data_IF_647651751653
#
_entry.id   IF_647651751653
#
_cell.length_a   1.000
_cell.length_b   1.000
_cell.length_c   1.000
_cell.angle_alpha   90.00
_cell.angle_beta   90.00
_cell.angle_gamma   90.00
#
_symmetry.space_group_name_H-M   'P 1'
#
loop_
_entity.id
_entity.type
_entity.pdbx_description
1 polymer ?
#
# COMPACT_ATOMS: atom_id res chain seq x y z
N UNK A 1 -1.76 -29.50 -7.31
CA UNK A 1 -0.45 -28.39 -6.80
C UNK A 1 0.20 -27.04 -6.97
N UNK A 2 0.43 -27.05 -8.27
CA UNK A 2 1.16 -25.75 -8.95
C UNK A 2 0.22 -24.64 -8.99
N UNK A 3 -1.09 -24.51 -9.02
CA UNK A 3 -1.87 -23.48 -8.65
C UNK A 3 -1.79 -22.95 -7.19
N UNK A 4 -1.61 -23.62 -6.39
CA UNK A 4 -1.81 -23.44 -5.06
C UNK A 4 0.02 -22.75 -4.54
N UNK A 5 1.05 -23.72 -5.30
CA UNK A 5 2.45 -22.83 -5.17
C UNK A 5 2.73 -21.56 -5.53
N UNK A 6 1.80 -21.00 -6.84
CA UNK A 6 1.93 -19.57 -7.23
C UNK A 6 0.93 -18.92 -6.72
N UNK A 7 -0.14 -18.79 -5.74
CA UNK A 7 -0.62 -18.65 -5.25
C UNK A 7 -0.30 -18.20 -3.60
N UNK A 8 0.99 -18.91 -3.37
CA UNK A 8 1.63 -19.37 -1.78
C UNK A 8 2.41 -17.85 -2.07
N UNK A 9 3.18 -18.30 -3.25
CA UNK A 9 4.44 -17.17 -3.76
C UNK A 9 4.20 -16.07 -4.19
N UNK A 10 3.02 -15.55 -4.67
CA UNK A 10 2.30 -14.95 -4.86
C UNK A 10 1.77 -13.50 -3.61
N UNK A 11 1.16 -14.44 -2.65
CA UNK A 11 0.99 -14.04 -1.29
C UNK A 11 2.22 -13.77 -0.63
N UNK A 12 2.95 -14.09 -0.64
CA UNK A 12 4.24 -14.20 0.54
C UNK A 12 4.87 -13.13 -0.17
N UNK A 13 5.62 -12.72 -1.41
CA UNK A 13 5.69 -11.80 -2.19
C UNK A 13 4.95 -10.37 -1.78
N UNK A 14 3.72 -10.27 -1.85
CA UNK A 14 3.26 -9.08 -1.65
C UNK A 14 3.22 -9.10 -0.45
N UNK A 15 3.35 -10.16 0.56
CA UNK A 15 3.21 -9.83 1.90
C UNK A 15 5.07 -9.02 2.29
N UNK A 16 6.15 -9.67 2.05
CA UNK A 16 7.08 -9.06 2.18
C UNK A 16 7.19 -7.39 1.44
N UNK A 17 6.45 -7.59 0.25
CA UNK A 17 6.28 -5.79 -0.33
C UNK A 17 5.75 -4.80 0.38
N UNK A 18 4.49 -5.34 1.32
CA UNK A 18 3.68 -4.53 1.93
C UNK A 18 4.66 -4.17 3.12
N UNK A 19 4.99 -5.10 4.06
CA UNK A 19 5.76 -4.87 5.14
C UNK A 19 6.92 -3.94 5.01
N UNK A 20 7.69 -4.19 3.32
CA UNK A 20 9.28 -3.68 3.26
C UNK A 20 8.29 -1.83 3.08
N UNK A 21 7.17 -1.94 2.36
CA UNK A 21 6.85 -0.10 2.26
C UNK A 21 6.31 0.23 3.15
N UNK A 22 5.66 -0.15 3.90
CA UNK A 22 5.28 0.15 5.51
C UNK A 22 6.16 0.46 6.50
N UNK A 23 7.87 0.37 6.52
CA UNK A 23 8.63 0.04 7.29
C UNK A 23 9.56 1.29 6.76
N UNK A 24 10.52 0.83 5.21
CA UNK A 24 11.62 1.83 4.20
C UNK A 24 10.18 2.93 3.57
N UNK A 25 9.51 2.79 3.38
CA UNK A 25 8.32 3.51 2.79
C UNK A 25 7.44 4.41 3.78
N UNK A 26 6.86 4.54 4.49
CA UNK A 26 5.97 5.00 5.41
C UNK A 26 6.48 5.48 6.62
N UNK A 27 7.09 4.48 7.40
CA UNK A 27 8.53 5.40 8.68
C UNK A 27 9.79 6.14 8.25
N UNK A 28 10.36 5.45 6.87
CA UNK A 28 11.36 6.61 6.25
C UNK A 28 11.13 7.65 5.92
N UNK A 29 9.81 7.93 5.29
CA UNK A 29 8.92 9.18 5.06
C UNK A 29 8.84 10.20 6.34
N UNK A 30 7.97 9.49 7.28
CA UNK A 30 7.96 9.99 8.62
C UNK A 30 9.12 10.71 9.02
N UNK A 31 9.82 9.91 8.99
CA UNK A 31 11.29 10.59 10.15
C UNK A 31 11.67 12.18 8.94
N UNK A 32 12.07 11.71 7.61
CA UNK A 32 12.50 12.59 6.55
C UNK A 32 11.51 13.69 6.97
N UNK A 33 10.22 13.40 6.38
CA UNK A 33 9.26 14.68 6.78
C UNK A 33 9.34 15.48 8.39
N UNK A 34 9.82 14.98 9.64
CA UNK A 34 10.20 15.15 10.48
C UNK A 34 11.13 16.39 10.64
N UNK A 35 12.07 16.36 10.09
CA UNK A 35 13.42 16.90 9.29
C UNK A 35 13.38 18.18 8.81
N UNK A 36 12.28 17.54 7.62
CA UNK A 36 12.46 18.75 6.41
C UNK A 36 11.43 19.31 6.12
N UNK A 37 10.04 18.38 6.48
CA UNK A 37 8.87 18.99 6.48
C UNK A 37 8.13 17.72 5.27
N UNK A 38 6.88 18.14 5.01
CA UNK A 38 6.29 17.11 4.66
C UNK A 38 6.74 17.49 2.68
N UNK A 39 6.54 18.28 2.30
CA UNK A 39 6.87 18.75 0.56
C UNK A 39 7.93 18.41 0.31
N UNK A 40 9.18 18.87 0.67
CA UNK A 40 10.67 18.26 0.14
C UNK A 40 10.68 17.17 -0.16
N UNK A 41 10.00 16.24 1.68
CA UNK A 41 9.98 14.78 1.46
C UNK A 41 9.21 14.13 0.78
N UNK A 42 7.83 14.63 0.08
CA UNK A 42 7.28 14.18 -0.89
C UNK A 42 7.73 14.22 -2.34
N UNK A 43 8.49 15.24 -2.64
CA UNK A 43 8.68 15.38 -4.01
C UNK A 43 9.99 14.66 -4.30
N UNK A 44 10.95 15.11 -2.87
CA UNK A 44 12.17 14.86 -3.35
C UNK A 44 13.15 16.03 -3.43
N UNK A 45 12.78 17.19 -3.43
CA UNK A 45 13.43 18.34 -4.10
C UNK A 45 12.66 19.58 -3.63
N UNK A 46 13.51 20.62 -2.84
CA UNK A 46 13.69 21.91 -2.71
C UNK A 46 12.81 22.54 -4.07
N UNK A 47 11.62 23.40 -3.80
CA UNK A 47 10.57 23.54 -4.56
C UNK A 47 9.65 23.37 -5.61
N UNK A 48 9.58 22.44 -5.02
CA UNK A 48 8.50 21.35 -6.04
C UNK A 48 7.20 22.27 -6.68
N UNK A 49 6.77 22.12 -7.58
CA UNK A 49 5.52 22.76 -8.03
C UNK A 49 4.42 21.78 -6.58
N UNK A 50 3.26 22.82 -6.81
CA UNK A 50 1.97 22.51 -5.77
C UNK A 50 1.46 21.18 -6.96
N UNK A 51 1.41 21.08 -8.05
CA UNK A 51 0.82 20.07 -8.97
C UNK A 51 2.13 18.82 -8.84
N UNK A 52 3.44 18.84 -9.09
CA UNK A 52 4.31 17.81 -8.45
C UNK A 52 3.59 17.37 -7.24
N UNK A 53 3.67 18.12 -6.00
CA UNK A 53 2.97 18.01 -4.74
C UNK A 53 2.17 17.57 -4.48
N UNK A 54 1.05 17.67 -5.30
CA UNK A 54 -0.38 16.77 -5.08
C UNK A 54 -0.21 15.43 -5.78
N UNK A 55 0.41 15.22 -7.04
CA UNK A 55 1.10 13.64 -7.79
C UNK A 55 1.86 13.24 -6.36
N UNK A 56 2.37 13.66 -5.95
CA UNK A 56 3.19 12.90 -4.75
C UNK A 56 2.39 12.23 -3.94
N UNK A 57 1.53 13.41 -3.60
CA UNK A 57 0.22 12.93 -2.32
C UNK A 57 -0.40 11.69 -2.75
N UNK A 58 -1.09 11.91 -4.03
CA UNK A 58 -2.07 11.17 -4.49
C UNK A 58 -1.37 9.36 -4.97
N UNK A 59 0.03 9.67 -5.01
CA UNK A 59 0.65 8.87 -5.35
C UNK A 59 0.92 8.00 -4.39
N UNK A 60 1.36 8.80 -2.98
CA UNK A 60 1.71 7.68 -1.70
C UNK A 60 0.02 7.36 -1.03
N UNK A 61 -0.84 7.93 -0.85
CA UNK A 61 -2.05 7.48 -1.00
C UNK A 61 -2.69 6.18 -1.85
N UNK A 62 -2.09 6.68 -3.13
CA UNK A 62 -2.81 5.45 -4.16
C UNK A 62 -2.22 3.95 -3.62
N UNK A 63 -1.12 4.57 -3.48
CA UNK A 63 -0.24 2.62 -2.76
C UNK A 63 -0.46 2.02 -1.82
N UNK A 64 -0.76 3.15 -0.93
CA UNK A 64 -1.58 2.90 0.78
C UNK A 64 -2.23 2.34 0.21
N UNK A 65 -3.54 2.64 -0.28
CA UNK A 65 -5.21 1.78 -0.96
C UNK A 65 -4.33 0.40 -1.85
N UNK A 66 -3.44 0.59 -2.60
CA UNK A 66 -3.69 -0.64 -3.41
C UNK A 66 -2.58 -1.76 -2.38
N UNK A 67 -2.00 -1.38 -1.50
CA UNK A 67 -1.15 -2.19 -0.85
C UNK A 67 -1.88 -2.71 0.58
N UNK A 68 -3.01 -1.52 1.31
CA UNK A 68 -3.18 -2.33 2.20
C UNK A 68 -5.14 -2.72 2.28
N UNK A 69 -6.01 -1.23 1.56
CA UNK A 69 -7.43 -1.68 1.57
C UNK A 69 -7.41 -2.38 0.76
N UNK A 70 -6.90 -2.30 -0.54
CA UNK A 70 -7.89 -3.55 -1.51
C UNK A 70 -7.69 -4.75 -1.68
N UNK A 71 -6.42 -5.18 -0.80
CA UNK A 71 -6.60 -6.69 -0.51
C UNK A 71 -7.29 -7.09 0.94
N UNK A 72 -7.59 -5.90 1.88
CA UNK A 72 -8.39 -6.04 2.69
C UNK A 72 -9.62 -6.14 2.43
N UNK A 73 -10.54 -5.71 1.65
CA UNK A 73 -11.50 -5.29 0.83
C UNK A 73 -11.63 -6.96 -0.08
N UNK A 74 -10.91 -7.46 -0.64
CA UNK A 74 -11.01 -8.43 -1.30
C UNK A 74 -11.61 -9.78 -0.28
N UNK A 75 -10.70 -9.80 0.44
CA UNK A 75 -10.40 -10.79 1.62
C UNK A 75 -11.56 -10.80 2.62
N UNK A 76 -12.33 -9.82 2.59
CA UNK A 76 -13.57 -9.04 3.38
C UNK A 76 -15.16 -9.87 2.41
N UNK A 77 -14.93 -9.31 1.24
CA UNK A 77 -15.57 -9.50 -0.21
C UNK A 77 -15.77 -11.12 0.14
N UNK A 78 -14.81 -11.93 -0.17
CA UNK A 78 -14.56 -13.80 -0.31
C UNK A 78 -15.14 -13.77 0.88
N UNK A 79 -15.15 -13.94 2.25
CA UNK A 79 -15.02 -14.64 3.16
C UNK A 79 -16.92 -13.90 3.21
N UNK A 80 -17.57 -12.81 3.27
CA UNK A 80 -18.92 -12.65 3.09
C UNK A 80 -19.70 -13.30 2.31
N UNK A 81 -18.99 -13.46 1.16
CA UNK A 81 -19.68 -14.12 -0.06
C UNK A 81 -19.95 -15.48 0.22
N UNK A 82 -18.91 -16.24 0.80
CA UNK A 82 -18.76 -17.92 1.49
C UNK A 82 -19.85 -17.94 2.66
N UNK A 83 -20.00 -16.95 3.13
CA UNK A 83 -20.64 -16.93 4.70
C UNK A 83 -22.50 -16.87 3.84
N UNK A 84 -22.76 -15.99 3.17
CA UNK A 84 -24.17 -16.61 2.64
C UNK A 84 -24.60 -17.66 2.09
N UNK A 85 -23.51 -18.28 0.77
CA UNK A 85 -23.53 -19.28 0.00
C UNK A 85 -23.50 -20.73 1.08
N UNK A 86 -22.76 -20.80 2.25
CA UNK A 86 -23.04 -21.26 3.30
C UNK A 86 -24.76 -21.51 3.84
N UNK A 87 -25.36 -20.60 3.91
CA UNK A 87 -26.54 -20.09 5.04
C UNK A 87 -27.68 -20.60 3.87
N UNK A 88 -28.19 -20.48 2.75
CA UNK A 88 -28.83 -21.15 2.11
C UNK A 88 -28.35 -22.35 1.48
#
# INVERSE_FOLDING_TARGET
MWKLIILIVLGTAWLLYAVGFAYFGLLGFWFHAAEKGFRPTLCGTLGCSDLDFFFSVVWLLGMIFLIYVLPIGIIIYFVTKKRKAKIN
#
